data_IF_349711090913
#
_entry.id   IF_349711090913
#
_cell.length_a   1.000
_cell.length_b   1.000
_cell.length_c   1.000
_cell.angle_alpha   90.00
_cell.angle_beta   90.00
_cell.angle_gamma   90.00
#
_symmetry.space_group_name_H-M   'P 1'
#
loop_
_entity.id
_entity.type
_entity.pdbx_description
1 polymer ?
#
# COMPACT_ATOMS: atom_id res chain seq x y z
N UNK A 1 -13.82 -14.01 -5.75
CA UNK A 1 -13.58 -12.57 -4.71
C UNK A 1 -12.35 -12.29 -5.41
N UNK A 2 -12.30 -10.80 -5.58
CA UNK A 2 -10.52 -10.07 -5.62
C UNK A 2 -9.93 -10.25 -4.76
N UNK A 3 -8.69 -10.75 -4.83
CA UNK A 3 -8.01 -10.94 -3.86
C UNK A 3 -7.91 -9.42 -3.60
N UNK A 4 -7.89 -8.39 -1.65
CA UNK A 4 -7.36 -7.48 -1.60
C UNK A 4 -6.24 -6.86 -1.72
N UNK A 5 -6.15 -5.99 -3.00
CA UNK A 5 -4.79 -5.18 -2.97
C UNK A 5 -4.36 -4.16 -1.79
N UNK A 6 -3.68 -4.06 -1.54
CA UNK A 6 -2.61 -3.26 -0.19
C UNK A 6 -1.35 -3.88 -0.12
N UNK A 7 -1.02 -3.26 1.20
CA UNK A 7 0.07 -3.98 2.08
C UNK A 7 0.08 -5.51 2.51
N UNK A 8 -0.93 -5.77 3.12
CA UNK A 8 -1.26 -7.31 3.42
C UNK A 8 -0.85 -8.07 2.26
N UNK A 9 -1.45 -7.78 1.09
CA UNK A 9 -1.18 -8.44 -0.25
C UNK A 9 0.30 -8.06 -0.53
N UNK A 10 0.85 -7.22 -0.78
CA UNK A 10 2.57 -7.08 -0.54
C UNK A 10 3.37 -7.51 0.30
N UNK A 11 2.94 -8.24 1.66
CA UNK A 11 3.41 -8.64 2.63
C UNK A 11 3.75 -10.20 2.03
N UNK A 12 2.54 -10.38 1.21
CA UNK A 12 2.56 -12.12 1.04
C UNK A 12 3.07 -11.57 -0.59
N UNK A 13 3.31 -11.10 -1.48
CA UNK A 13 3.89 -11.19 -2.72
C UNK A 13 5.36 -10.94 -2.69
N UNK A 14 5.97 -10.07 -1.94
CA UNK A 14 7.12 -9.83 -1.56
C UNK A 14 8.73 -10.68 -1.69
N UNK A 15 8.37 -11.90 -0.86
CA UNK A 15 9.05 -12.45 -1.16
C UNK A 15 9.33 -13.99 -2.57
N UNK A 16 7.68 -13.29 -3.08
CA UNK A 16 8.11 -14.14 -4.47
C UNK A 16 8.42 -13.65 -5.36
N UNK A 17 8.64 -12.03 -5.60
CA UNK A 17 9.06 -11.66 -6.56
C UNK A 17 10.80 -10.89 -6.58
N UNK A 18 11.24 -11.21 -5.19
CA UNK A 18 12.75 -11.24 -4.64
C UNK A 18 13.33 -12.29 -5.06
N UNK A 19 14.68 -12.38 -6.26
CA UNK A 19 15.24 -12.96 -6.60
C UNK A 19 16.21 -13.36 -5.21
N UNK A 20 17.40 -14.56 -5.72
CA UNK A 20 18.69 -14.90 -4.74
C UNK A 20 19.13 -13.24 -5.23
N UNK A 21 19.82 -13.14 -3.60
CA UNK A 21 20.59 -11.87 -3.71
C UNK A 21 22.01 -12.10 -4.11
N UNK A 22 22.67 -13.50 -4.47
CA UNK A 22 23.96 -14.75 -4.92
C UNK A 22 23.53 -14.02 -7.26
N UNK A 23 22.49 -13.99 -7.04
CA UNK A 23 22.39 -13.89 -8.84
C UNK A 23 22.11 -12.71 -9.02
N UNK A 24 21.31 -12.22 -7.87
CA UNK A 24 20.89 -10.73 -8.26
C UNK A 24 20.72 -9.25 -7.76
N UNK A 25 21.06 -8.36 -7.11
CA UNK A 25 21.35 -7.30 -6.54
C UNK A 25 20.42 -6.47 -6.72
N UNK A 26 19.44 -6.27 -5.83
CA UNK A 26 18.68 -4.95 -5.62
C UNK A 26 19.34 -3.91 -4.65
N UNK A 27 19.70 -2.76 -5.72
CA UNK A 27 20.04 -1.35 -4.88
C UNK A 27 19.50 -0.52 -4.53
N UNK A 28 17.61 -0.59 -5.09
CA UNK A 28 17.30 0.46 -4.93
C UNK A 28 15.43 -0.18 -4.53
N UNK A 29 14.68 -0.20 -3.94
CA UNK A 29 13.46 -0.38 -3.75
C UNK A 29 12.74 0.78 -3.44
N UNK A 30 11.09 1.31 -4.41
CA UNK A 30 10.27 2.15 -3.69
C UNK A 30 9.26 1.13 -3.77
N UNK A 31 8.58 1.51 -2.68
CA UNK A 31 7.54 0.69 -2.14
C UNK A 31 6.50 2.08 -1.84
N UNK A 32 5.59 1.53 -2.49
CA UNK A 32 4.14 2.61 -2.47
C UNK A 32 3.10 1.77 -2.71
N UNK A 33 2.19 2.30 -1.33
CA UNK A 33 1.06 1.38 -0.83
C UNK A 33 0.27 2.69 -0.24
N UNK A 34 -0.96 2.30 0.11
CA UNK A 34 -1.83 2.91 1.01
C UNK A 34 -2.94 3.72 0.15
N UNK A 35 -2.84 3.23 -1.02
CA UNK A 35 -4.32 3.84 -1.78
C UNK A 35 -5.57 2.84 -1.48
N UNK A 36 -5.17 1.91 -1.71
CA UNK A 36 -5.96 0.67 -1.38
C UNK A 36 -6.33 0.66 0.05
N UNK A 37 -5.32 0.49 0.75
CA UNK A 37 -5.38 0.50 2.61
C UNK A 37 -6.63 1.69 2.80
N UNK A 38 -6.57 2.47 2.26
CA UNK A 38 -7.44 3.59 3.20
C UNK A 38 -8.99 3.68 2.47
N UNK A 39 -8.84 3.01 1.86
CA UNK A 39 -10.42 2.40 1.29
C UNK A 39 -11.56 2.67 2.95
N UNK A 40 -12.67 3.19 2.98
CA UNK A 40 -13.25 3.35 3.95
C UNK A 40 -13.53 1.87 4.26
N UNK A 41 -13.74 1.55 5.75
CA UNK A 41 -14.19 0.28 6.60
C UNK A 41 -15.32 -0.61 5.96
N UNK A 42 -16.29 0.21 5.23
CA UNK A 42 -17.81 -0.26 4.58
C UNK A 42 -17.95 -0.37 2.79
N UNK A 43 -16.63 0.25 2.32
CA UNK A 43 -16.49 0.67 0.98
C UNK A 43 -16.46 -1.04 0.84
N UNK A 44 -17.54 -1.25 -0.81
CA UNK A 44 -17.66 -2.36 -1.43
C UNK A 44 -16.76 -3.27 -1.72
N UNK A 45 -15.49 -2.14 -2.20
CA UNK A 45 -14.19 -3.65 -2.49
C UNK A 45 -13.56 -4.05 -1.58
N UNK A 46 -13.80 -4.13 -0.47
CA UNK A 46 -13.13 -4.57 0.42
C UNK A 46 -11.57 -4.77 1.19
N UNK A 47 -11.02 -3.27 0.64
CA UNK A 47 -9.48 -3.29 0.79
C UNK A 47 -9.03 -2.66 1.94
N UNK A 48 -9.70 -2.06 2.46
CA UNK A 48 -9.49 -1.40 3.85
C UNK A 48 -8.56 -2.31 5.01
N UNK A 49 -7.31 -1.06 5.32
CA UNK A 49 -6.23 -1.46 5.97
C UNK A 49 -6.26 -0.91 7.76
N UNK A 50 -6.40 -0.76 8.47
CA UNK A 50 -6.50 -0.16 9.47
C UNK A 50 -5.16 0.64 10.01
N UNK A 51 -5.36 2.10 10.28
CA UNK A 51 -4.02 2.42 10.06
C UNK A 51 -3.31 2.09 11.16
N UNK A 52 -3.04 1.10 12.26
CA UNK A 52 -2.04 0.61 12.63
C UNK A 52 -1.48 -0.46 12.08
N UNK A 53 -2.22 -1.35 11.49
CA UNK A 53 -1.50 -1.98 10.66
C UNK A 53 -1.38 -2.05 9.72
N UNK A 54 -2.03 -1.02 9.00
CA UNK A 54 -0.78 -0.51 7.69
C UNK A 54 0.47 0.11 7.88
N UNK A 55 0.42 0.92 9.38
CA UNK A 55 1.44 1.45 9.79
C UNK A 55 3.25 -0.06 10.11
N UNK A 56 2.26 -1.13 10.56
CA UNK A 56 2.68 -2.55 11.37
C UNK A 56 3.25 -3.02 9.45
N UNK A 57 3.18 -2.79 8.94
CA UNK A 57 2.75 -4.17 7.50
C UNK A 57 3.72 -3.24 6.83
N UNK A 58 4.03 -1.76 6.37
CA UNK A 58 5.15 -1.22 6.11
C UNK A 58 6.30 -1.56 7.04
N UNK A 59 6.31 -1.69 8.14
CA UNK A 59 7.33 -2.06 9.04
C UNK A 59 8.11 -3.18 7.98
N UNK A 60 7.11 -4.36 8.51
CA UNK A 60 7.69 -5.58 7.83
C UNK A 60 7.44 -5.79 6.70
N UNK A 61 7.60 -5.12 5.59
CA UNK A 61 8.15 -5.29 4.37
C UNK A 61 9.03 -4.37 4.33
N UNK A 62 9.78 -3.61 4.79
CA UNK A 62 11.11 -2.86 4.96
C UNK A 62 12.07 -4.06 5.56
N UNK A 63 11.76 -4.64 6.77
CA UNK A 63 12.32 -5.38 7.56
C UNK A 63 12.17 -6.76 7.19
N UNK A 64 11.70 -6.86 5.75
CA UNK A 64 11.66 -8.33 5.83
C UNK A 64 12.78 -9.31 4.98
N UNK A 65 12.67 -10.54 5.54
CA UNK A 65 14.48 -10.97 5.24
C UNK A 65 14.60 -10.78 3.73
N UNK A 66 14.02 -11.20 3.08
CA UNK A 66 14.00 -11.86 1.39
C UNK A 66 14.11 -9.81 0.65
N UNK A 67 13.97 -8.92 1.22
CA UNK A 67 14.56 -7.76 1.45
C UNK A 67 15.85 -6.97 2.02
N UNK A 68 15.91 -7.58 3.41
CA UNK A 68 17.30 -6.79 3.89
C UNK A 68 18.17 -7.76 3.41
N UNK A 69 17.86 -8.87 2.77
CA UNK A 69 19.41 -10.02 2.06
C UNK A 69 19.99 -9.01 0.76
N UNK A 70 19.55 -8.30 0.51
CA UNK A 70 19.97 -7.16 -0.88
C UNK A 70 20.46 -5.88 0.03
N UNK A 71 20.19 -5.43 1.35
CA UNK A 71 20.66 -4.15 1.65
C UNK A 71 19.82 -2.74 0.54
N UNK A 72 19.13 -2.85 0.35
CA UNK A 72 18.54 -1.85 -0.75
C UNK A 72 18.38 -0.22 -0.01
N UNK A 73 18.71 0.58 -0.88
CA UNK A 73 17.94 2.14 -0.29
C UNK A 73 16.58 2.01 -0.65
N UNK A 74 16.16 2.31 0.33
CA UNK A 74 14.53 2.18 0.56
C UNK A 74 14.28 3.62 0.07
N UNK A 75 12.78 3.54 -0.42
CA UNK A 75 11.99 4.91 -0.77
C UNK A 75 10.51 4.61 -0.43
N UNK A 76 10.16 5.21 0.93
CA UNK A 76 8.73 4.87 0.94
C UNK A 76 7.62 5.90 0.08
N UNK A 77 7.26 6.26 -0.69
CA UNK A 77 6.37 6.99 -1.49
C UNK A 77 4.94 6.61 -0.53
N UNK A 78 4.56 8.19 -0.73
CA UNK A 78 3.23 8.42 0.05
C UNK A 78 1.97 8.07 -1.10
N UNK A 79 0.54 7.09 0.11
CA UNK A 79 -0.27 7.37 -1.75
C UNK A 79 -1.13 8.59 -2.13
N UNK A 80 -0.69 8.51 -3.49
CA UNK A 80 -1.18 9.77 -4.06
C UNK A 80 -2.80 9.80 -4.03
N UNK A 81 -3.31 11.31 -3.64
CA UNK A 81 -4.32 12.30 -3.88
C UNK A 81 -4.68 12.08 -5.12
N UNK A 82 -5.99 12.00 -4.89
CA UNK A 82 -7.45 11.46 -5.91
C UNK A 82 -8.14 12.84 -6.14
N UNK A 83 -8.31 12.61 -7.71
CA UNK A 83 -9.35 13.29 -8.09
C UNK A 83 -11.04 12.79 -7.55
N UNK A 84 -11.67 13.23 -6.67
CA UNK A 84 -12.49 12.74 -5.69
C UNK A 84 -14.24 12.98 -6.76
N UNK A 85 -14.23 13.55 -7.57
CA UNK A 85 -15.19 13.88 -8.95
C UNK A 85 -15.07 12.60 -9.55
N UNK A 86 -14.07 12.50 -10.45
CA UNK A 86 -13.70 11.12 -11.41
C UNK A 86 -13.75 9.82 -10.72
N UNK A 87 -13.14 10.03 -9.24
CA UNK A 87 -13.39 8.84 -8.74
C UNK A 87 -14.81 8.33 -8.23
N UNK A 88 -15.69 9.65 -8.18
CA UNK A 88 -17.37 9.16 -7.88
C UNK A 88 -17.37 7.93 -9.36
N UNK A 89 -17.71 8.60 -10.41
CA UNK A 89 -17.37 8.68 -12.24
C UNK A 89 -17.37 6.87 -11.78
N UNK A 90 -16.14 6.36 -11.44
CA UNK A 90 -15.11 5.32 -11.93
C UNK A 90 -15.92 4.22 -10.89
N UNK A 91 -16.18 4.57 -9.79
CA UNK A 91 -16.98 3.89 -8.64
C UNK A 91 -18.35 2.85 -8.80
N UNK A 92 -19.02 4.92 -9.62
CA UNK A 92 -20.67 3.81 -10.36
C UNK A 92 -20.54 3.39 -11.26
N UNK A 93 -19.83 3.47 -12.35
CA UNK A 93 -19.16 3.00 -13.78
C UNK A 93 -18.76 1.10 -13.22
N UNK A 94 -18.29 0.89 -11.80
CA UNK A 94 -17.65 -0.21 -11.49
C UNK A 94 -19.31 -1.35 -10.69
N UNK A 95 -20.31 -0.21 -10.65
CA UNK A 95 -21.66 -1.06 -10.19
C UNK A 95 -21.57 -0.41 -8.21
N UNK A 96 -20.85 0.16 -7.95
CA UNK A 96 -20.54 0.75 -6.17
C UNK A 96 -21.51 1.89 -5.85
N UNK A 97 -21.87 2.16 -4.94
CA UNK A 97 -23.29 3.17 -4.77
C UNK A 97 -22.75 4.10 -3.73
N UNK A 98 -21.47 4.18 -3.40
CA UNK A 98 -21.00 4.87 -2.54
C UNK A 98 -19.27 5.19 -2.79
N UNK A 99 -18.15 5.86 -2.75
CA UNK A 99 -17.21 6.15 -3.03
C UNK A 99 -16.46 5.27 -2.02
N UNK A 100 -15.24 4.42 -2.36
CA UNK A 100 -14.70 3.82 -1.96
C UNK A 100 -13.80 4.01 -0.86
N UNK A 101 -13.25 5.62 -0.81
CA UNK A 101 -12.17 6.35 -0.70
C UNK A 101 -12.23 8.19 -0.42
N UNK A 102 -11.04 8.79 -0.15
CA UNK A 102 -11.53 10.19 0.06
C UNK A 102 -9.50 10.63 0.45
N UNK A 103 -9.53 11.69 -0.18
CA UNK A 103 -7.92 12.47 0.10
C UNK A 103 -8.09 12.55 1.70
N UNK A 104 -9.11 13.24 2.22
CA UNK A 104 -9.07 13.21 4.42
C UNK A 104 -9.06 11.82 4.60
N UNK A 105 -8.97 10.75 4.49
CA UNK A 105 -8.54 9.73 4.83
C UNK A 105 -7.00 9.20 4.45
N UNK A 106 -7.00 9.69 3.21
CA UNK A 106 -5.75 8.80 2.20
C UNK A 106 -4.71 9.71 3.15
N UNK A 107 -5.19 11.00 3.47
CA UNK A 107 -3.58 12.08 3.96
C UNK A 107 -3.39 11.30 5.82
N UNK A 108 -4.24 10.61 6.37
CA UNK A 108 -3.79 9.76 7.75
C UNK A 108 -2.43 9.10 7.23
N UNK A 109 -3.21 8.12 5.46
CA UNK A 109 -1.98 7.05 5.44
C UNK A 109 -0.67 7.66 4.70
N UNK A 110 -0.97 8.95 4.25
CA UNK A 110 0.56 9.48 3.95
C UNK A 110 1.39 10.41 5.24
N UNK A 111 0.68 10.76 6.11
CA UNK A 111 1.34 10.88 7.37
C UNK A 111 1.74 9.83 7.96
N UNK A 112 1.05 8.81 7.88
CA UNK A 112 1.69 7.42 8.83
C UNK A 112 3.19 7.18 7.95
N UNK A 113 3.00 6.96 6.66
CA UNK A 113 4.31 7.55 5.92
C UNK A 113 5.38 8.06 6.15
N UNK A 114 5.14 9.16 6.37
CA UNK A 114 5.88 10.02 6.89
C UNK A 114 6.46 9.71 8.26
N UNK A 115 5.99 9.39 9.30
CA UNK A 115 6.31 8.88 10.54
C UNK A 115 7.65 7.79 10.42
N UNK A 116 7.46 6.98 9.57
CA UNK A 116 8.30 5.81 9.30
C UNK A 116 9.50 6.31 9.03
N UNK A 117 9.54 6.76 7.90
CA UNK A 117 10.38 7.25 6.49
C UNK A 117 11.35 8.67 7.59
N UNK A 118 11.14 8.93 9.01
CA UNK A 118 12.32 9.53 9.81
C UNK A 118 13.31 8.65 10.14
#
# INVERSE_FOLDING_TARGET
MQQPLGTEQGLKVLPKIMSDPQQTSVRFMAIIFGSNDACFPDAENGEHVLLDRYKKNLVKLFTHPALEAHNPRLLLVIPPLIEERRLDHRVKSRGYLKLNRSNVVTEQYADTCGEIAK
#
